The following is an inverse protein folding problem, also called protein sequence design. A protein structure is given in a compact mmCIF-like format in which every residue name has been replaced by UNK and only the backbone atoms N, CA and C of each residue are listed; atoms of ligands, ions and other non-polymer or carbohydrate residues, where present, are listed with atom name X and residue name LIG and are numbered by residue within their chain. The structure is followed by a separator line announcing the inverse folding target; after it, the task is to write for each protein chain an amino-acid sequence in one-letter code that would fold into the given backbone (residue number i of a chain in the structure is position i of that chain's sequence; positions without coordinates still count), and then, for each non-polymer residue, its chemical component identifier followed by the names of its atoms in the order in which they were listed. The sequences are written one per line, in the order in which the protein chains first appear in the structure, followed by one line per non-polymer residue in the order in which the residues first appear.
data_IF_647977918855
#
_entry.id   IF_647977918855
#
_cell.length_a   1.000
_cell.length_b   1.000
_cell.length_c   1.000
_cell.angle_alpha   90.00
_cell.angle_beta   90.00
_cell.angle_gamma   90.00
#
_symmetry.space_group_name_H-M   'P 1'
#
loop_
_entity.id
_entity.type
_entity.pdbx_description
1 polymer ?
#
# COMPACT_ATOMS: atom_id res chain seq x y z
N UNK A 1 18.06 5.69 14.18
CA UNK A 1 17.08 6.22 15.25
C UNK A 1 15.78 6.03 15.04
N UNK A 2 15.37 5.76 14.18
CA UNK A 2 13.83 5.27 13.59
C UNK A 2 13.20 4.01 14.08
N UNK A 3 13.99 3.13 15.34
CA UNK A 3 13.18 2.12 15.06
C UNK A 3 12.11 2.01 16.11
N UNK A 4 11.69 2.92 17.03
CA UNK A 4 11.00 3.19 18.34
C UNK A 4 9.77 3.56 18.20
N UNK A 5 9.29 4.48 17.18
CA UNK A 5 7.85 4.91 17.18
C UNK A 5 7.23 3.58 16.22
N UNK A 6 7.16 2.67 15.47
CA UNK A 6 5.63 1.79 15.28
C UNK A 6 5.11 1.09 15.89
N UNK A 7 6.14 0.68 17.46
CA UNK A 7 4.99 -0.16 18.40
C UNK A 7 4.20 0.87 19.62
N UNK A 8 4.02 2.18 19.24
CA UNK A 8 3.56 2.91 19.99
C UNK A 8 2.23 3.11 19.86
N UNK A 9 1.87 2.80 18.03
CA UNK A 9 0.52 2.99 17.68
C UNK A 9 -0.28 1.77 17.50
N UNK A 10 0.34 0.73 17.63
CA UNK A 10 -0.72 -0.47 17.91
C UNK A 10 -1.40 -0.93 19.61
N UNK A 11 -0.42 -0.03 20.55
CA UNK A 11 -1.10 0.32 21.80
C UNK A 11 -2.16 0.72 21.91
N UNK A 12 -2.56 1.42 21.05
CA UNK A 12 -3.70 2.75 21.63
C UNK A 12 -4.73 2.35 21.16
N UNK A 13 -4.82 1.26 20.54
CA UNK A 13 -6.16 0.66 20.03
C UNK A 13 -6.83 -0.37 21.30
N UNK A 14 -5.99 -0.50 22.05
CA UNK A 14 -6.70 -1.63 23.05
C UNK A 14 -7.17 -1.11 24.42
N UNK A 15 -7.42 0.12 24.21
CA UNK A 15 -8.75 0.46 25.74
C UNK A 15 -9.36 1.56 24.76
N UNK A 16 -10.24 1.10 23.88
CA UNK A 16 -11.22 1.80 23.35
C UNK A 16 -12.51 1.26 24.67
N UNK A 17 -12.95 2.97 25.44
CA UNK A 17 -13.97 2.93 26.61
C UNK A 17 -15.07 2.34 25.49
N UNK A 18 -15.67 1.10 26.76
CA UNK A 18 -17.38 0.97 26.05
C UNK A 18 -18.44 1.66 25.47
N UNK A 19 -17.66 2.47 25.06
CA UNK A 19 -19.23 3.55 24.33
C UNK A 19 -18.91 2.99 22.68
N UNK A 20 -18.16 2.01 22.35
CA UNK A 20 -17.78 1.66 20.81
C UNK A 20 -19.44 0.71 20.22
N UNK A 21 -19.99 0.49 21.30
CA UNK A 21 -21.29 -0.12 20.98
C UNK A 21 -22.15 1.12 19.49
N UNK A 22 -21.82 1.91 18.92
CA UNK A 22 -22.33 2.87 18.03
C UNK A 22 -21.24 2.67 16.41
N UNK A 23 -20.09 1.83 16.63
CA UNK A 23 -19.47 1.73 15.29
C UNK A 23 -19.36 0.26 14.77
N UNK A 24 -19.74 0.07 13.85
CA UNK A 24 -19.01 -1.08 12.94
C UNK A 24 -17.81 -1.20 12.89
N UNK A 25 -16.96 -2.29 13.27
CA UNK A 25 -15.64 -2.42 13.18
C UNK A 25 -15.33 -3.72 12.06
N UNK A 26 -14.26 -3.63 11.29
CA UNK A 26 -13.63 -4.28 10.42
C UNK A 26 -12.41 -4.48 10.46
N UNK A 27 -11.64 -5.65 10.62
CA UNK A 27 -10.39 -6.27 10.45
C UNK A 27 -10.52 -7.30 9.22
N UNK A 28 -9.42 -6.67 8.55
CA UNK A 28 -8.95 -7.63 7.50
C UNK A 28 -7.76 -7.88 7.29
N UNK A 29 -7.22 -8.92 8.10
CA UNK A 29 -5.48 -9.56 7.03
C UNK A 29 -5.66 -9.88 5.87
N UNK A 30 -4.84 -9.33 4.76
CA UNK A 30 -4.88 -10.08 3.27
C UNK A 30 -3.88 -10.10 2.89
N UNK A 31 -3.86 -10.99 1.62
CA UNK A 31 -2.41 -11.07 1.14
C UNK A 31 -2.65 -10.17 -0.68
N UNK A 32 -1.81 -9.71 -0.75
CA UNK A 32 -1.57 -8.57 -2.39
C UNK A 32 -0.09 -9.62 -2.97
N UNK A 33 -0.66 -10.33 -4.31
CA UNK A 33 -0.06 -10.51 -4.73
C UNK A 33 0.87 -9.53 -6.27
N UNK A 34 0.93 -8.37 -5.72
CA UNK A 34 1.57 -7.37 -6.68
C UNK A 34 3.04 -7.95 -7.18
N UNK A 35 2.90 -7.78 -8.40
CA UNK A 35 3.60 -7.25 -9.53
C UNK A 35 4.37 -5.98 -9.13
N UNK A 36 5.45 -5.94 -9.73
CA UNK A 36 6.44 -4.94 -8.95
C UNK A 36 7.17 -4.54 -10.38
N UNK A 37 6.41 -2.66 -10.98
CA UNK A 37 7.73 -2.49 -11.91
C UNK A 37 7.65 -0.91 -11.85
N UNK A 38 9.09 -0.61 -11.91
CA UNK A 38 9.63 0.57 -11.90
C UNK A 38 11.10 0.54 -12.23
N UNK A 39 11.61 1.89 -11.43
CA UNK A 39 12.88 2.04 -11.23
C UNK A 39 12.83 2.90 -9.93
N UNK A 40 14.27 3.06 -9.44
CA UNK A 40 15.11 3.40 -8.34
C UNK A 40 15.91 4.33 -8.92
N UNK A 41 16.82 6.00 -8.56
CA UNK A 41 17.41 6.37 -8.84
C UNK A 41 18.33 6.78 -7.85
N UNK A 42 19.52 7.17 -7.95
CA UNK A 42 20.63 7.20 -6.75
C UNK A 42 21.50 7.88 -7.52
N UNK A 43 21.40 9.18 -8.00
CA UNK A 43 22.52 9.95 -8.22
C UNK A 43 22.35 9.79 -9.52
N UNK A 44 23.98 9.38 -10.49
CA UNK A 44 23.69 9.01 -11.40
C UNK A 44 23.10 7.17 -11.55
N UNK A 45 23.05 6.64 -10.91
CA UNK A 45 22.64 6.00 -10.87
C UNK A 45 21.19 5.36 -11.03
N UNK A 46 20.48 4.78 -12.37
CA UNK A 46 18.96 3.53 -11.94
C UNK A 46 19.27 2.22 -12.48
N UNK A 47 18.27 1.59 -10.90
CA UNK A 47 17.91 0.51 -11.13
C UNK A 47 16.63 0.07 -11.81
N UNK A 48 16.50 -0.62 -12.90
CA UNK A 48 14.85 -0.93 -13.11
C UNK A 48 14.54 -1.92 -12.79
N UNK A 49 13.44 -2.31 -12.16
CA UNK A 49 12.51 -3.51 -11.52
C UNK A 49 11.85 -3.58 -12.20
N UNK A 50 11.71 -5.22 -12.62
CA UNK A 50 10.06 -5.67 -13.25
C UNK A 50 10.00 -7.14 -12.92
N UNK A 51 9.27 -7.07 -11.58
CA UNK A 51 8.56 -8.53 -11.36
C UNK A 51 7.17 -8.88 -11.46
N UNK A 52 7.52 -10.06 -12.37
CA UNK A 52 6.04 -10.35 -12.73
C UNK A 52 5.42 -11.03 -11.46
N UNK A 53 4.03 -10.96 -11.39
CA UNK A 53 3.12 -11.46 -10.31
C UNK A 53 3.62 -12.66 -9.86
N UNK A 54 3.76 -13.88 -11.17
CA UNK A 54 4.50 -15.10 -10.89
C UNK A 54 5.62 -15.54 -10.25
N UNK A 55 6.53 -14.35 -10.22
CA UNK A 55 7.65 -14.25 -9.91
C UNK A 55 7.72 -13.70 -8.65
N UNK A 56 6.13 -12.77 -8.22
CA UNK A 56 6.78 -11.86 -6.57
C UNK A 56 6.74 -13.25 -5.69
N UNK A 57 7.08 -14.41 -5.85
CA UNK A 57 7.10 -15.36 -4.21
C UNK A 57 8.23 -15.41 -4.08
N UNK A 58 9.18 -15.44 -5.02
CA UNK A 58 10.54 -15.96 -5.12
C UNK A 58 11.89 -14.69 -4.81
N UNK A 59 11.09 -13.46 -4.94
CA UNK A 59 11.38 -11.98 -4.32
C UNK A 59 11.12 -11.60 -3.22
N UNK A 60 10.18 -12.40 -3.19
CA UNK A 60 9.51 -11.55 -1.72
C UNK A 60 10.44 -12.55 -0.50
N UNK A 61 11.17 -11.59 0.42
CA UNK A 61 11.81 -12.40 1.54
C UNK A 61 10.69 -11.94 3.02
N UNK A 62 9.99 -11.39 2.95
CA UNK A 62 8.88 -11.32 4.02
C UNK A 62 7.53 -9.79 3.95
N UNK A 63 6.51 -9.84 4.60
CA UNK A 63 4.98 -9.06 4.29
C UNK A 63 4.50 -9.22 5.36
N UNK A 64 3.49 -8.28 5.17
CA UNK A 64 2.18 -8.61 6.20
C UNK A 64 0.98 -7.08 5.87
N UNK A 65 0.27 -7.61 5.45
CA UNK A 65 -0.88 -6.71 5.12
C UNK A 65 -2.64 -7.13 6.07
N UNK A 66 -2.45 -5.72 6.41
CA UNK A 66 -3.70 -5.08 7.39
C UNK A 66 -4.74 -4.41 7.18
N UNK A 67 -5.77 -4.21 7.10
CA UNK A 67 -6.66 -3.26 6.80
C UNK A 67 -7.74 -3.43 7.99
N UNK A 68 -7.64 -2.01 8.32
CA UNK A 68 -9.08 -1.59 9.48
C UNK A 68 -10.09 -0.67 8.82
N UNK A 69 -11.13 -0.78 9.41
CA UNK A 69 -12.28 -0.05 8.93
C UNK A 69 -13.30 0.01 9.91
N UNK A 70 -13.64 1.27 10.19
CA UNK A 70 -14.51 1.51 10.81
C UNK A 70 -15.95 2.76 10.20
N UNK A 71 -17.04 2.48 9.96
CA UNK A 71 -18.49 2.84 9.96
C UNK A 71 -19.30 3.36 10.72
N UNK A 72 -20.10 4.32 11.09
CA UNK A 72 -21.19 4.46 11.58
C UNK A 72 -22.08 5.77 10.75
N UNK A 73 -23.54 5.06 10.55
CA UNK A 73 -24.15 6.26 9.80
C UNK A 73 -23.42 6.90 8.46
N UNK A 74 -23.55 7.60 8.09
CA UNK A 74 -22.50 8.56 6.91
C UNK A 74 -21.17 8.19 7.18
N UNK A 75 -20.59 8.11 8.22
CA UNK A 75 -19.05 8.10 8.21
C UNK A 75 -18.28 7.27 8.51
N UNK A 76 -17.15 6.96 8.25
CA UNK A 76 -15.87 6.17 8.25
C UNK A 76 -14.62 6.42 8.21
N UNK A 77 -13.97 5.71 8.60
CA UNK A 77 -12.31 5.55 9.17
C UNK A 77 -11.62 4.29 7.83
N UNK A 78 -10.88 4.59 7.56
CA UNK A 78 -10.22 3.54 6.90
C UNK A 78 -8.83 3.30 7.05
N UNK A 79 -8.13 2.22 7.54
CA UNK A 79 -6.81 2.46 7.51
C UNK A 79 -6.15 1.39 7.14
N UNK A 80 -4.76 0.99 6.81
CA UNK A 80 -4.31 -0.09 5.54
C UNK A 80 -2.86 0.28 6.27
N UNK A 81 -2.17 -0.88 6.36
CA UNK A 81 -0.84 -1.05 6.54
C UNK A 81 -0.27 -2.09 5.22
N UNK A 82 0.50 -1.58 4.79
CA UNK A 82 1.79 -2.90 3.91
C UNK A 82 3.01 -2.63 4.27
N UNK A 83 3.13 -3.90 4.41
CA UNK A 83 4.67 -4.11 4.88
C UNK A 83 5.80 -5.42 4.16
N UNK A 84 6.40 -4.82 2.87
CA UNK A 84 6.63 -5.82 1.96
C UNK A 84 8.69 -5.27 2.22
N UNK A 85 9.13 -7.05 2.08
CA UNK A 85 10.38 -7.05 1.45
C UNK A 85 10.64 -7.87 0.20
N UNK A 86 11.49 -7.43 -0.75
CA UNK A 86 11.97 -7.70 -1.83
C UNK A 86 13.48 -7.85 -1.96
N UNK A 87 13.89 -8.75 -3.01
CA UNK A 87 14.95 -8.66 -3.20
C UNK A 87 15.23 -9.18 -4.33
N UNK A 88 16.08 -8.58 -5.66
CA UNK A 88 15.62 -8.83 -7.01
C UNK A 88 17.21 -8.84 -7.31
N UNK A 89 18.05 -9.69 -7.85
CA UNK A 89 19.55 -10.16 -8.07
C UNK A 89 20.00 -9.92 -9.28
N UNK A 90 18.77 -10.04 -10.58
CA UNK A 90 19.23 -9.66 -12.06
C UNK A 90 18.81 -8.77 -12.60
N UNK A 91 18.49 -7.44 -11.36
CA UNK A 91 17.91 -6.17 -11.94
C UNK A 91 18.81 -5.49 -12.82
N UNK A 92 18.90 -4.31 -14.22
CA UNK A 92 19.51 -3.64 -15.18
C UNK A 92 19.99 -2.45 -14.72
N UNK A 93 20.81 -2.42 -14.66
CA UNK A 93 21.42 -0.76 -14.83
C UNK A 93 21.26 -0.19 -15.98
N UNK A 94 21.50 1.41 -15.71
CA UNK A 94 21.45 1.93 -17.11
C UNK A 94 23.14 1.99 -17.94
N UNK A 95 23.58 1.38 -17.49
CA UNK A 95 24.79 1.29 -17.96
C UNK A 95 24.94 0.02 -18.80
N UNK A 96 24.03 -0.83 -18.42
CA UNK A 96 23.89 -2.18 -19.09
C UNK A 96 24.15 -3.67 -18.45
N UNK A 97 24.69 -3.06 -17.24
CA UNK A 97 25.46 -4.23 -16.17
C UNK A 97 24.15 -4.86 -15.32
N UNK A 98 24.32 -6.08 -14.61
CA UNK A 98 23.96 -6.57 -13.52
C UNK A 98 23.70 -6.11 -12.15
N UNK A 99 22.80 -5.76 -11.89
CA UNK A 99 22.91 -5.28 -9.81
C UNK A 99 21.90 -6.20 -9.13
N UNK A 100 22.29 -5.63 -8.03
CA UNK A 100 21.26 -6.53 -7.00
C UNK A 100 20.15 -4.89 -6.45
N UNK A 101 18.94 -4.90 -6.43
CA UNK A 101 18.38 -3.99 -5.80
C UNK A 101 17.49 -5.32 -5.15
N UNK A 102 17.52 -4.49 -3.80
CA UNK A 102 16.76 -4.68 -2.47
C UNK A 102 15.53 -3.48 -2.60
N UNK A 103 14.63 -3.81 -2.11
CA UNK A 103 13.59 -2.63 -1.75
C UNK A 103 12.74 -3.32 -0.48
N UNK A 104 13.17 -2.60 0.88
CA UNK A 104 12.28 -2.80 2.39
C UNK A 104 10.91 -1.19 2.18
N UNK A 105 9.73 -1.96 1.95
CA UNK A 105 8.78 -1.09 2.09
C UNK A 105 7.45 -1.22 3.27
N UNK A 106 7.35 0.14 3.52
CA UNK A 106 5.85 0.70 4.41
C UNK A 106 5.48 1.37 4.17
N UNK A 107 4.04 0.91 3.61
CA UNK A 107 3.03 1.87 3.56
C UNK A 107 2.21 2.24 4.05
N UNK A 108 1.67 3.04 4.67
CA UNK A 108 0.72 3.30 5.83
C UNK A 108 -0.08 4.29 5.57
N UNK A 109 -1.57 4.13 4.89
CA UNK A 109 -2.72 4.76 4.72
C UNK A 109 -3.68 4.77 5.93
N UNK A 110 -4.41 5.97 6.32
CA UNK A 110 -5.58 6.49 6.70
C UNK A 110 -6.20 7.37 6.00
N UNK A 111 -7.90 6.96 5.74
CA UNK A 111 -8.61 8.20 5.60
C UNK A 111 -10.02 7.63 6.07
N UNK A 112 -10.79 9.35 5.85
CA UNK A 112 -12.04 9.22 6.41
C UNK A 112 -13.02 9.66 4.80
N UNK A 113 -13.77 8.58 5.11
CA UNK A 113 -14.80 8.83 3.89
C UNK A 113 -16.22 9.54 4.18
N UNK A 114 -17.16 9.99 3.57
CA UNK A 114 -18.02 10.21 3.69
C UNK A 114 -19.40 9.66 2.65
N UNK A 115 -20.42 8.78 3.17
CA UNK A 115 -21.42 8.49 2.10
C UNK A 115 -22.63 8.95 1.95
N UNK A 116 -22.41 9.30 0.62
CA UNK A 116 -23.36 10.29 -0.33
C UNK A 116 -24.62 9.42 -1.42
N UNK A 117 -25.76 8.85 -0.03
CA UNK A 117 -26.50 7.78 -0.80
C UNK A 117 -26.08 6.38 0.11
N UNK A 118 -26.20 5.39 -1.01
CA UNK A 118 -26.45 3.94 -0.24
C UNK A 118 -24.98 3.57 -0.55
N UNK A 119 -24.55 3.40 -1.99
CA UNK A 119 -23.71 3.18 -2.62
C UNK A 119 -22.49 3.97 -2.79
N UNK A 120 -22.42 5.21 -2.81
CA UNK A 120 -21.33 6.37 -2.43
C UNK A 120 -20.37 7.07 -1.66
N UNK A 121 -19.59 6.81 -1.56
CA UNK A 121 -18.77 7.50 -0.56
C UNK A 121 -17.28 8.42 -1.43
N UNK A 122 -17.15 9.58 -0.71
CA UNK A 122 -16.12 10.66 -0.90
C UNK A 122 -14.59 10.00 0.36
N UNK A 123 -13.74 10.14 -0.01
CA UNK A 123 -12.88 10.28 0.78
C UNK A 123 -11.43 11.19 0.84
N UNK A 124 -11.33 11.60 1.79
CA UNK A 124 -9.78 12.45 2.04
C UNK A 124 -8.99 11.40 2.89
N UNK A 125 -8.02 11.42 3.09
CA UNK A 125 -6.48 11.02 3.08
C UNK A 125 -5.45 11.54 3.71
N UNK A 126 -4.46 10.53 4.09
CA UNK A 126 -3.10 10.66 4.19
C UNK A 126 -2.73 8.85 3.81
N UNK A 127 -1.45 8.96 2.71
CA UNK A 127 -0.07 7.69 2.93
C UNK A 127 1.14 8.55 2.96
N UNK A 128 1.47 7.23 4.45
CA UNK A 128 2.97 7.38 4.34
C UNK A 128 4.03 6.27 3.60
N UNK A 129 4.63 6.67 3.12
CA UNK A 129 5.33 6.24 2.53
C UNK A 129 6.70 6.25 3.38
N UNK A 130 7.72 4.65 3.47
CA UNK A 130 8.55 4.53 3.34
C UNK A 130 9.78 3.49 3.09
N UNK A 131 10.31 3.97 2.48
CA UNK A 131 10.87 3.32 0.97
C UNK A 131 12.73 3.02 2.00
N UNK A 132 13.52 1.81 1.76
CA UNK A 132 14.69 1.83 1.88
C UNK A 132 15.57 0.75 0.72
N UNK A 133 16.18 1.75 -0.29
CA UNK A 133 16.42 1.39 -0.97
C UNK A 133 18.22 1.17 -1.72
N UNK A 134 18.47 -0.15 -1.50
CA UNK A 134 19.95 -0.86 -1.57
C UNK A 134 19.94 -0.65 -3.09
N UNK A 135 21.11 -0.52 -3.71
CA UNK A 135 21.75 -0.72 -4.80
C UNK A 135 23.38 -1.42 -4.72
N UNK A 136 23.32 -2.11 -5.49
CA UNK A 136 24.66 -3.32 -5.57
C UNK A 136 24.95 -3.22 -7.00
N UNK A 137 25.79 -2.31 -7.71
CA UNK A 137 26.24 -2.64 -8.66
C UNK A 137 27.65 -3.76 -8.88
N UNK A 138 27.53 -4.43 -9.60
CA UNK A 138 28.91 -5.56 -9.84
C UNK A 138 30.39 -5.01 -9.26
N UNK A 139 30.28 -3.45 -9.95
CA UNK A 139 31.88 -2.77 -9.80
C UNK A 139 31.92 -1.45 -9.25
N UNK A 140 30.68 -0.99 -8.48
CA UNK A 140 31.12 -0.48 -7.56
C UNK A 140 30.37 -0.26 -6.09
N UNK A 141 30.73 0.38 -5.19
CA UNK A 141 30.30 0.42 -3.67
C UNK A 141 28.77 0.19 -3.78
N UNK A 142 28.43 -0.37 -2.53
CA UNK A 142 26.83 -0.42 -2.68
C UNK A 142 26.13 0.57 -1.95
N UNK A 143 25.32 1.29 -2.43
CA UNK A 143 24.45 2.93 -2.66
C UNK A 143 23.42 2.30 -1.39
N UNK A 144 23.37 2.96 -0.76
CA UNK A 144 21.84 2.91 0.15
C UNK A 144 20.88 4.13 0.29
N UNK A 145 20.03 4.18 0.01
CA UNK A 145 18.94 5.47 0.23
C UNK A 145 17.91 4.52 1.09
N UNK A 146 17.27 6.18 1.47
CA UNK A 146 16.10 5.67 2.79
C UNK A 146 15.45 7.08 2.05
N UNK A 147 14.27 6.73 1.81
CA UNK A 147 12.96 8.00 1.65
C UNK A 147 11.97 7.90 2.32
N UNK A 148 11.44 8.79 3.17
CA UNK A 148 10.26 8.95 3.58
C UNK A 148 9.69 10.17 3.29
N UNK A 149 8.00 9.60 2.87
CA UNK A 149 7.36 11.36 3.16
C UNK A 149 5.69 10.94 2.87
N UNK A 150 5.08 12.13 3.19
CA UNK A 150 3.66 12.03 3.10
C UNK A 150 2.87 12.55 2.04
N UNK A 151 2.07 11.75 1.31
CA UNK A 151 0.80 12.55 0.10
C UNK A 151 -0.22 12.36 1.27
N UNK A 152 -0.84 13.85 0.84
CA UNK A 152 -2.79 13.74 0.98
C UNK A 152 -3.19 13.17 -0.07
N UNK A 153 -4.60 12.65 -0.17
CA UNK A 153 -5.07 11.94 -0.86
C UNK A 153 -6.33 12.73 -0.99
N UNK A 154 -7.24 12.72 -2.19
CA UNK A 154 -8.63 12.04 -2.40
C UNK A 154 -9.36 11.16 -3.58
N UNK A 155 -10.31 10.67 -2.50
CA UNK A 155 -10.82 9.87 -3.50
C UNK A 155 -12.51 9.28 -3.51
N UNK A 156 -12.96 8.41 -3.95
CA UNK A 156 -13.92 8.03 -4.50
C UNK A 156 -14.10 5.81 -4.06
N UNK A 157 -15.49 5.93 -3.32
CA UNK A 157 -15.61 4.87 -3.12
C UNK A 157 -17.23 4.59 -3.55
N UNK A 158 -17.42 3.60 -3.86
CA UNK A 158 -18.83 2.44 -4.43
C UNK A 158 -18.76 1.10 -4.06
N UNK A 159 -19.68 0.74 -3.72
CA UNK A 159 -20.44 -0.39 -3.09
C UNK A 159 -21.61 -0.82 -3.88
N UNK A 160 -21.62 -2.28 -4.48
CA UNK A 160 -22.81 -2.65 -5.53
C UNK A 160 -23.13 -4.01 -4.95
N UNK A 161 -24.59 -4.21 -4.11
CA UNK A 161 -24.87 -4.90 -4.05
C UNK A 161 -25.11 -6.53 -5.60
N UNK A 162 -24.54 -7.16 -5.30
CA UNK A 162 -24.14 -8.19 -7.06
C UNK A 162 -25.14 -9.00 -7.08
N UNK A 163 -25.11 -9.75 -5.65
CA UNK A 163 -26.52 -10.83 -5.20
C UNK A 163 -26.59 -10.39 -3.77
N UNK A 164 -27.34 -11.80 -3.26
CA UNK A 164 -28.22 -11.62 -1.89
C UNK A 164 -26.82 -11.70 -0.73
N UNK A 165 -25.66 -12.27 -1.29
CA UNK A 165 -24.54 -12.81 -0.60
C UNK A 165 -23.36 -12.35 -1.08
N UNK A 166 -22.83 -11.54 -2.51
CA UNK A 166 -21.84 -10.73 -3.07
C UNK A 166 -22.19 -9.17 -3.27
N UNK A 167 -20.99 -8.44 -2.87
CA UNK A 167 -20.94 -7.32 -3.24
C UNK A 167 -19.60 -6.59 -4.04
N UNK A 168 -19.14 -6.06 -4.87
CA UNK A 168 -18.54 -5.41 -5.15
C UNK A 168 -18.07 -3.96 -4.81
N UNK A 169 -17.16 -3.80 -4.14
CA UNK A 169 -16.30 -2.57 -3.65
C UNK A 169 -15.57 -2.37 -4.82
N UNK A 170 -15.43 -1.30 -5.12
CA UNK A 170 -15.05 -0.12 -6.06
C UNK A 170 -13.82 0.81 -5.14
N UNK A 171 -12.75 1.52 -5.54
CA UNK A 171 -12.00 2.23 -4.41
C UNK A 171 -11.07 2.64 -5.31
N UNK A 172 -10.79 4.25 -5.95
CA UNK A 172 -9.87 4.61 -6.13
C UNK A 172 -9.25 6.21 -5.83
N UNK A 173 -8.72 6.69 -5.95
CA UNK A 173 -7.78 7.91 -5.05
C UNK A 173 -6.45 8.03 -5.77
N UNK A 174 -6.47 9.38 -5.98
CA UNK A 174 -5.10 10.23 -6.62
C UNK A 174 -4.80 11.60 -5.40
N UNK A 175 -3.36 11.04 -4.97
CA UNK A 175 -2.62 12.01 -4.39
C UNK A 175 -1.32 12.80 -4.85
N UNK A 176 -1.04 13.23 -3.60
CA UNK A 176 0.68 13.96 -3.79
C UNK A 176 1.19 14.87 -2.61
N UNK A 177 2.26 15.84 -2.73
CA UNK A 177 2.80 16.24 -1.51
C UNK A 177 4.16 16.63 -1.07
N UNK A 178 4.19 14.89 -0.95
CA UNK A 178 5.81 14.56 -0.43
C UNK A 178 6.12 13.43 -1.62
N UNK A 179 5.22 12.98 -2.63
CA UNK A 179 5.46 12.78 -3.87
C UNK A 179 5.30 13.62 -4.97
N UNK A 180 5.61 13.56 -6.03
CA UNK A 180 4.63 14.44 -7.32
C UNK A 180 3.74 14.06 -7.40
N UNK A 181 3.02 12.50 -7.51
CA UNK A 181 2.16 11.70 -7.85
C UNK A 181 2.34 10.82 -6.82
N UNK A 182 1.12 10.29 -6.47
CA UNK A 182 0.30 8.74 -6.15
C UNK A 182 -0.91 8.64 -6.51
N UNK A 183 -1.20 7.27 -6.77
CA UNK A 183 -2.83 7.25 -7.13
C UNK A 183 -3.20 5.50 -6.58
N UNK A 184 -4.22 5.19 -6.05
CA UNK A 184 -4.51 3.72 -5.71
C UNK A 184 -5.83 3.29 -6.38
N UNK A 185 -5.70 2.75 -6.59
CA UNK A 185 -6.95 1.63 -7.49
C UNK A 185 -7.23 0.50 -6.70
N UNK A 186 -8.74 0.02 -6.14
CA UNK A 186 -9.01 -1.54 -5.36
C UNK A 186 -10.34 -1.34 -5.99
N UNK A 187 -10.38 -3.00 -6.73
CA UNK A 187 -11.75 -3.62 -6.48
C UNK A 187 -11.41 -4.82 -6.31
N UNK A 188 -12.90 -4.92 -5.01
CA UNK A 188 -12.75 -6.05 -4.40
C UNK A 188 -14.15 -7.09 -4.63
N UNK A 189 -14.21 -7.93 -4.78
CA UNK A 189 -15.50 -8.88 -4.61
C UNK A 189 -15.67 -9.59 -3.41
N UNK A 190 -16.65 -9.10 -2.33
CA UNK A 190 -16.77 -9.58 -1.26
C UNK A 190 -18.08 -10.82 -1.29
N UNK A 191 -17.70 -11.88 -0.62
CA UNK A 191 -18.91 -12.87 0.15
C UNK A 191 -19.07 -12.78 1.44
N UNK A 192 -20.25 -12.32 1.70
CA UNK A 192 -20.84 -12.45 3.05
C UNK A 192 -20.90 -13.75 3.36
N UNK A 193 -20.70 -14.24 5.10
CA UNK A 193 -20.93 -15.70 5.15
C UNK A 193 -21.66 -15.26 6.47
N UNK A 194 -22.87 -16.11 6.51
CA UNK A 194 -23.68 -16.39 7.54
C UNK A 194 -23.05 -15.97 9.02
N UNK A 195 -21.78 -16.03 8.94
CA UNK A 195 -21.36 -15.50 10.76
C UNK A 195 -21.16 -14.02 10.61
N UNK A 196 -21.62 -13.19 9.62
CA UNK A 196 -20.87 -11.54 9.56
C UNK A 196 -19.55 -11.73 8.75
N UNK A 197 -18.62 -12.46 8.78
CA UNK A 197 -17.65 -12.03 8.17
C UNK A 197 -17.44 -12.70 6.67
N UNK A 198 -16.75 -11.61 5.92
CA UNK A 198 -16.11 -11.72 4.44
C UNK A 198 -15.27 -11.95 4.01
N UNK A 199 -15.54 -12.51 3.07
CA UNK A 199 -13.89 -12.93 2.01
C UNK A 199 -13.87 -12.24 0.76
N UNK A 200 -12.91 -11.63 0.83
CA UNK A 200 -12.20 -10.45 -0.03
C UNK A 200 -11.43 -11.00 -1.07
N UNK A 201 -12.06 -11.32 -2.43
CA UNK A 201 -11.00 -11.19 -3.76
C UNK A 201 -10.95 -10.22 -4.40
N UNK A 202 -9.89 -9.54 -4.89
CA UNK A 202 -9.61 -8.55 -5.41
C UNK A 202 -8.44 -8.19 -6.56
N UNK A 203 -8.59 -7.37 -7.16
CA UNK A 203 -7.57 -6.15 -7.37
C UNK A 203 -7.22 -5.17 -7.13
N UNK A 204 -5.61 -4.80 -6.56
CA UNK A 204 -5.58 -3.58 -6.37
C UNK A 204 -4.22 -3.11 -7.34
N UNK A 205 -3.71 -1.67 -7.15
CA UNK A 205 -2.61 -0.95 -8.08
C UNK A 205 -2.72 0.34 -7.27
N UNK A 206 -1.28 0.22 -6.56
CA UNK A 206 -0.92 1.64 -6.29
C UNK A 206 0.72 2.15 -7.21
N UNK A 207 0.82 3.40 -7.69
CA UNK A 207 1.28 3.81 -8.06
C UNK A 207 1.74 5.42 -7.51
N UNK A 208 3.33 5.38 -7.47
CA UNK A 208 4.15 6.75 -6.72
C UNK A 208 5.10 6.83 -7.58
N UNK A 209 5.45 8.45 -8.16
CA UNK A 209 6.40 8.98 -8.34
C UNK A 209 6.98 10.09 -7.53
N UNK A 210 8.17 10.02 -6.86
CA UNK A 210 8.67 10.41 -5.94
C UNK A 210 10.35 11.25 -6.79
N UNK A 211 10.76 12.68 -6.80
CA UNK A 211 12.28 12.79 -6.93
C UNK A 211 11.99 13.81 -6.16
N UNK A 212 13.51 13.74 -5.96
CA UNK A 212 14.50 14.61 -4.61
C UNK A 212 15.51 14.99 -4.90
N UNK A 213 16.64 15.88 -4.52
CA UNK A 213 17.78 16.37 -4.99
C UNK A 213 17.90 16.77 -6.51
N UNK A 214 19.24 16.70 -6.84
CA UNK A 214 19.63 17.40 -7.66
C UNK A 214 20.69 16.99 -8.53
N UNK A 215 21.25 16.60 -9.35
CA UNK A 215 22.15 16.02 -10.24
C UNK A 215 23.11 14.54 -9.04
N UNK A 216 24.06 14.76 -8.26
CA UNK A 216 24.49 13.82 -7.58
C UNK A 216 23.85 13.12 -6.38
N UNK A 217 22.85 14.38 -6.07
CA UNK A 217 22.43 13.74 -4.59
C UNK A 217 20.79 13.42 -4.97
N UNK A 218 20.17 13.64 -6.79
CA UNK A 218 18.73 13.07 -6.66
C UNK A 218 18.46 11.60 -6.03
N UNK A 219 17.40 11.37 -5.83
CA UNK A 219 16.98 10.06 -5.43
C UNK A 219 15.96 10.57 -5.81
N UNK A 220 15.21 8.84 -6.70
CA UNK A 220 14.29 9.25 -7.56
C UNK A 220 13.61 7.67 -7.45
N UNK A 221 12.05 7.41 -6.96
CA UNK A 221 11.46 6.50 -7.41
C UNK A 221 9.93 6.93 -7.88
N UNK A 222 9.72 6.10 -8.85
CA UNK A 222 8.79 5.35 -10.02
C UNK A 222 8.44 3.99 -9.61
N UNK A 223 7.21 4.26 -9.04
CA UNK A 223 6.90 2.59 -9.00
C UNK A 223 5.47 2.37 -8.86
N UNK A 224 5.27 1.24 -9.81
CA UNK A 224 3.97 0.28 -10.08
C UNK A 224 3.82 -0.45 -9.04
N UNK A 225 2.78 -0.77 -8.45
CA UNK A 225 2.55 -2.11 -7.24
C UNK A 225 0.58 -2.65 -8.03
N UNK A 226 0.63 -3.92 -8.46
CA UNK A 226 -0.75 -4.20 -9.20
C UNK A 226 -0.81 -5.32 -8.90
N UNK A 227 -1.85 -6.31 -8.56
CA UNK A 227 -1.92 -7.67 -8.81
C UNK A 227 -3.18 -8.04 -7.83
N UNK A 228 -3.43 -8.63 -7.86
CA UNK A 228 -4.53 -9.68 -6.91
C UNK A 228 -4.48 -9.83 -5.57
N UNK A 229 -5.69 -10.15 -4.47
CA UNK A 229 -6.11 -9.60 -3.46
C UNK A 229 -7.06 -11.12 -3.09
N UNK A 230 -6.72 -11.42 -1.64
CA UNK A 230 -6.97 -12.12 -0.75
C UNK A 230 -7.04 -11.94 0.25
N UNK A 231 -8.18 -11.65 0.83
CA UNK A 231 -8.13 -11.23 2.51
C UNK A 231 -9.56 -11.91 3.13
N UNK A 232 -9.81 -11.93 4.59
CA UNK A 232 -10.95 -12.47 4.93
C UNK A 232 -10.80 -11.46 6.50
N UNK A 233 -12.41 -10.66 6.46
CA UNK A 233 -12.60 -9.53 7.18
C UNK A 233 -12.99 -9.97 8.47
N UNK A 234 -12.99 -10.30 9.73
CA UNK A 234 -13.60 -10.25 10.39
C UNK A 234 -14.15 -8.64 10.99
N UNK A 235 -15.88 -9.14 11.43
CA UNK A 235 -16.55 -8.23 11.79
C UNK A 235 -16.61 -7.93 13.43
N UNK A 236 -16.39 -7.27 13.56
CA UNK A 236 -15.64 -6.68 15.19
C UNK A 236 -16.95 -6.22 16.49
#
# INVERSE_FOLDING_TARGET
MCRRIVIVIIAFFLTAPASAQQWDWKLTPYLWAAGLDGSATIGPLTGNVSVAFSDVVDVLRGGGLVRIETQKDRHGFYGDLVFLRLKEEDARDTIGGTLELKLDAIIVEGAYFYRFGDRYALEVGARYWDFETTLRPALLPEVLRASDFVDGFVGFRSEFDVSDNWDLLFRANVGGGGSDYSAGLQLDFRREFSSGNTLDLGYRALDVDYEDGTGLLTTGLDLSMQGLTIGYTFDL
#
